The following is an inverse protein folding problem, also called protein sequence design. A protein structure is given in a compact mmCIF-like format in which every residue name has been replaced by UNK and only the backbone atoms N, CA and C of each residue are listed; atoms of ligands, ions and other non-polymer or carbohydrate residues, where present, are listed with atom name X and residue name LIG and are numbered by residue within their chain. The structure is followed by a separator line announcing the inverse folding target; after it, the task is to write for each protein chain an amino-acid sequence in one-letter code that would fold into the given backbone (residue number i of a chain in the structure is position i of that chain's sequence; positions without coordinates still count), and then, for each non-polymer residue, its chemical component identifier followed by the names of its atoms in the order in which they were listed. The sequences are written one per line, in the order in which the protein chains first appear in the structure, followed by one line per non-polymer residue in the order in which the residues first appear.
data_IF_771658522713
#
_entry.id   IF_771658522713
#
_cell.length_a   1.000
_cell.length_b   1.000
_cell.length_c   1.000
_cell.angle_alpha   90.00
_cell.angle_beta   90.00
_cell.angle_gamma   90.00
#
_symmetry.space_group_name_H-M   'P 1'
#
loop_
_entity.id
_entity.type
_entity.pdbx_description
1 polymer ?
#
# COMPACT_ATOMS: atom_id res chain seq x y z
N UNK A 1 -17.41 0.37 13.48
CA UNK A 1 -16.63 0.80 12.37
C UNK A 1 -17.70 0.82 11.20
N UNK A 2 -17.16 1.79 10.06
CA UNK A 2 -18.37 2.03 9.25
C UNK A 2 -17.73 2.22 7.98
N UNK A 3 -18.50 2.81 6.85
CA UNK A 3 -18.05 2.77 5.41
C UNK A 3 -18.31 3.92 5.00
N UNK A 4 -17.20 4.62 4.31
CA UNK A 4 -17.51 5.74 3.69
C UNK A 4 -17.07 5.76 1.99
N UNK A 5 -17.92 6.35 1.12
CA UNK A 5 -17.55 6.26 -0.14
C UNK A 5 -17.83 7.26 -0.44
N UNK A 6 -16.68 8.18 -1.74
CA UNK A 6 -16.80 8.97 -2.10
C UNK A 6 -16.66 8.82 -3.87
N UNK A 7 -17.02 8.53 -4.65
CA UNK A 7 -17.61 8.76 -6.35
C UNK A 7 -16.97 10.24 -7.05
N UNK A 8 -15.59 10.54 -6.79
CA UNK A 8 -14.95 11.58 -6.79
C UNK A 8 -13.43 11.78 -6.29
N UNK A 9 -12.54 12.84 -6.68
CA UNK A 9 -11.64 13.03 -6.28
C UNK A 9 -11.40 13.46 -5.17
N UNK A 10 -10.51 13.31 -3.93
CA UNK A 10 -9.91 14.02 -3.10
C UNK A 10 -9.21 14.48 -2.80
N UNK A 11 -8.71 15.57 -2.15
CA UNK A 11 -7.44 16.64 -2.14
C UNK A 11 -6.78 15.88 -1.06
N UNK A 12 -5.32 16.75 -0.82
CA UNK A 12 -4.66 16.24 0.05
C UNK A 12 -5.46 15.93 1.80
N UNK A 13 -3.96 14.90 2.58
CA UNK A 13 -4.35 14.09 3.65
C UNK A 13 -6.19 13.10 3.63
N UNK A 14 -6.22 13.44 2.97
CA UNK A 14 -7.65 12.25 2.37
C UNK A 14 -7.61 10.60 3.21
N UNK A 15 -7.84 10.62 4.40
CA UNK A 15 -7.91 9.24 5.27
C UNK A 15 -6.91 9.39 5.97
N UNK A 16 -5.98 10.50 6.45
CA UNK A 16 -4.82 11.12 7.50
C UNK A 16 -5.42 10.18 8.94
N UNK A 17 -5.04 9.70 9.37
CA UNK A 17 -5.58 9.70 10.89
C UNK A 17 -6.58 8.11 11.04
N UNK A 18 -7.09 7.40 9.99
CA UNK A 18 -8.16 6.79 10.06
C UNK A 18 -7.54 5.44 10.96
N UNK A 19 -8.45 5.07 11.75
CA UNK A 19 -8.26 4.35 12.82
C UNK A 19 -9.08 2.90 12.98
N UNK A 20 -9.78 2.75 11.84
CA UNK A 20 -10.76 1.52 11.62
C UNK A 20 -11.60 1.93 10.72
N UNK A 21 -12.44 1.20 10.12
CA UNK A 21 -13.70 1.51 8.71
C UNK A 21 -12.70 0.93 7.44
N UNK A 22 -13.70 1.33 6.99
CA UNK A 22 -13.05 1.27 5.11
C UNK A 22 -13.64 3.11 4.66
N UNK A 23 -12.88 3.09 4.01
CA UNK A 23 -12.84 4.82 2.91
C UNK A 23 -12.65 4.28 1.71
N UNK A 24 -13.50 4.31 0.62
CA UNK A 24 -13.19 4.24 -1.04
C UNK A 24 -13.06 5.23 -1.46
N UNK A 25 -12.23 5.86 -1.75
CA UNK A 25 -11.81 6.84 -3.48
C UNK A 25 -12.33 6.07 -4.36
N UNK A 26 -13.10 6.59 -5.40
CA UNK A 26 -13.53 5.93 -6.75
C UNK A 26 -12.95 6.95 -7.89
N UNK A 27 -12.37 8.24 -7.25
CA UNK A 27 -11.41 9.07 -8.18
C UNK A 27 -9.97 8.93 -7.62
N UNK A 28 -8.98 9.86 -7.69
CA UNK A 28 -7.69 10.48 -7.98
C UNK A 28 -7.40 10.88 -5.75
N UNK A 29 -6.62 11.16 -5.75
CA UNK A 29 -6.33 11.82 -3.82
C UNK A 29 -4.90 12.22 -4.55
N UNK A 30 -5.29 13.39 -3.35
CA UNK A 30 -4.17 14.09 -3.11
C UNK A 30 -3.20 14.23 -2.66
N UNK A 31 -1.90 14.84 -1.95
CA UNK A 31 -0.72 15.12 -1.57
C UNK A 31 -0.80 13.70 -0.03
N UNK A 32 -0.44 13.48 0.90
CA UNK A 32 -0.19 12.91 1.63
C UNK A 32 -1.80 12.09 1.97
N UNK A 33 -1.87 11.69 1.48
CA UNK A 33 -3.57 10.29 1.51
C UNK A 33 -2.94 9.33 2.42
N UNK A 34 -4.03 9.24 3.10
CA UNK A 34 -3.10 8.02 4.60
C UNK A 34 -2.22 8.35 5.20
N UNK A 35 -1.35 9.66 4.79
CA UNK A 35 -0.01 10.39 5.58
C UNK A 35 -0.20 10.71 6.46
N UNK A 36 0.63 11.09 7.35
CA UNK A 36 0.56 11.59 8.68
C UNK A 36 0.15 13.21 8.64
N UNK A 37 -0.71 13.41 10.10
CA UNK A 37 -1.29 14.90 10.01
C UNK A 37 -0.28 15.65 10.37
N UNK A 38 -0.20 16.92 9.96
CA UNK A 38 0.68 18.35 11.02
C UNK A 38 1.26 18.11 12.51
N UNK A 39 -0.48 17.39 12.78
CA UNK A 39 -0.30 17.59 14.96
C UNK A 39 -0.36 15.64 15.20
N UNK A 40 0.35 14.94 14.15
CA UNK A 40 0.17 13.41 14.48
C UNK A 40 1.06 12.62 13.92
N UNK A 41 1.97 11.90 14.44
CA UNK A 41 2.71 11.07 14.48
C UNK A 41 2.65 9.66 13.24
N UNK A 42 1.18 9.22 13.05
CA UNK A 42 1.09 8.26 12.48
C UNK A 42 -0.18 9.10 11.70
N UNK A 43 0.09 7.86 10.12
CA UNK A 43 -0.64 8.67 9.32
C UNK A 43 -2.01 7.51 9.68
N UNK A 44 -1.53 6.22 8.57
CA UNK A 44 -2.95 5.62 9.01
C UNK A 44 -2.76 4.63 10.38
N UNK A 45 -3.51 4.66 11.13
CA UNK A 45 -3.51 3.77 12.70
C UNK A 45 -3.73 2.79 12.35
N UNK A 46 -5.11 1.87 11.68
CA UNK A 46 -5.93 0.91 11.61
C UNK A 46 -6.86 0.97 10.14
N UNK A 47 -7.47 0.44 9.75
CA UNK A 47 -8.53 0.31 8.52
C UNK A 47 -7.96 -0.03 7.49
N UNK A 48 -9.09 0.28 5.98
CA UNK A 48 -9.35 -0.26 5.18
C UNK A 48 -9.24 1.23 4.23
N UNK A 49 -8.36 1.46 3.42
CA UNK A 49 -8.39 2.43 2.16
C UNK A 49 -8.04 2.14 0.97
N UNK A 50 -9.48 2.23 -0.15
CA UNK A 50 -9.36 1.96 -1.25
C UNK A 50 -9.05 3.58 -2.10
N UNK A 51 -8.13 3.05 -3.30
CA UNK A 51 -8.12 4.40 -3.93
C UNK A 51 -8.03 3.81 -5.79
N UNK A 52 -9.46 4.32 -6.08
CA UNK A 52 -9.15 3.66 -7.99
C UNK A 52 -8.35 4.58 -8.82
N UNK A 53 -8.06 5.82 -8.42
CA UNK A 53 -7.23 6.54 -9.16
C UNK A 53 -5.61 6.62 -8.73
N UNK A 54 -5.25 7.24 -8.71
CA UNK A 54 -3.65 8.45 -8.54
C UNK A 54 -3.82 8.63 -6.75
N UNK A 55 -3.07 8.77 -6.32
CA UNK A 55 -2.25 8.95 -5.01
C UNK A 55 -1.00 9.98 -5.13
N UNK A 56 -1.13 11.28 -4.58
CA UNK A 56 -0.46 12.16 -4.58
C UNK A 56 1.26 11.81 -3.31
N UNK A 57 2.16 12.53 -3.81
CA UNK A 57 3.08 12.70 -3.08
C UNK A 57 3.20 12.46 -1.06
N UNK A 58 3.61 11.35 -0.71
CA UNK A 58 4.34 11.29 0.71
C UNK A 58 2.86 10.99 1.47
N UNK A 59 2.62 10.16 0.28
CA UNK A 59 1.08 9.29 0.61
C UNK A 59 1.43 7.85 1.29
N UNK A 60 0.49 7.60 2.51
CA UNK A 60 0.96 6.19 3.28
C UNK A 60 2.07 6.74 4.10
N UNK A 61 2.54 7.72 4.28
CA UNK A 61 3.49 8.04 5.31
C UNK A 61 3.44 7.73 6.68
N UNK A 62 4.21 6.75 7.65
CA UNK A 62 3.70 6.45 8.50
C UNK A 62 3.02 5.35 8.86
N UNK A 63 2.20 4.66 7.91
CA UNK A 63 1.39 3.89 8.42
C UNK A 63 1.57 2.40 9.47
N UNK A 64 0.82 2.52 10.15
CA UNK A 64 1.05 1.63 11.86
C UNK A 64 0.17 -0.01 11.44
N UNK A 65 -0.70 0.15 10.75
CA UNK A 65 -1.36 -1.39 10.54
C UNK A 65 -2.40 -0.62 8.89
N UNK A 66 -3.44 -1.85 8.65
CA UNK A 66 -4.56 -1.97 8.35
C UNK A 66 -4.28 -2.50 6.50
N UNK A 67 -5.02 -2.12 5.68
CA UNK A 67 -5.09 -2.25 4.51
C UNK A 67 -4.55 -0.90 3.41
N UNK A 68 -4.18 -0.92 2.33
CA UNK A 68 -4.44 0.42 1.61
C UNK A 68 -4.08 -0.64 -0.04
N UNK A 69 -5.28 0.59 -0.79
CA UNK A 69 -5.07 -0.33 -2.43
C UNK A 69 -5.63 0.72 -3.19
N UNK A 70 -3.88 1.34 -4.22
CA UNK A 70 -4.14 2.10 -4.95
C UNK A 70 -4.13 1.26 -6.66
N UNK A 71 -5.03 1.74 -6.84
CA UNK A 71 -5.71 0.77 -8.84
C UNK A 71 -4.01 1.88 -9.21
N UNK A 72 -3.96 2.83 -9.36
CA UNK A 72 -3.29 3.98 -10.31
C UNK A 72 -1.91 4.23 -9.40
N UNK A 73 -0.97 5.10 -9.86
CA UNK A 73 0.00 5.41 -9.49
C UNK A 73 -0.07 6.00 -8.31
N UNK A 74 1.45 5.71 -7.55
CA UNK A 74 1.68 6.60 -6.04
C UNK A 74 2.92 7.63 -6.42
N UNK A 75 2.58 8.42 -5.69
CA UNK A 75 3.65 9.75 -5.63
C UNK A 75 4.77 9.41 -4.83
N UNK A 76 6.16 10.69 -5.05
CA UNK A 76 7.36 10.36 -4.74
C UNK A 76 7.02 10.52 -2.94
N UNK A 77 7.94 9.85 -2.42
CA UNK A 77 7.85 10.03 -1.03
C UNK A 77 7.06 9.08 -0.30
N UNK A 78 6.49 8.36 -1.11
CA UNK A 78 5.50 7.19 -0.37
C UNK A 78 5.87 6.32 0.48
N UNK A 79 5.25 5.96 1.50
CA UNK A 79 4.67 4.77 2.56
C UNK A 79 6.17 4.78 3.46
N UNK A 80 6.79 6.31 3.32
CA UNK A 80 8.17 6.81 4.24
C UNK A 80 7.94 5.85 5.55
N UNK A 81 8.86 6.01 6.39
CA UNK A 81 8.47 5.70 7.68
C UNK A 81 7.37 4.28 8.13
N UNK A 82 7.10 3.92 7.22
CA UNK A 82 5.86 2.56 7.53
C UNK A 82 6.38 1.30 8.48
N UNK A 83 5.44 1.73 9.32
CA UNK A 83 5.72 0.58 10.43
C UNK A 83 5.05 -0.64 10.72
N UNK A 84 4.24 -0.91 9.89
CA UNK A 84 3.57 -2.34 9.50
C UNK A 84 2.38 -1.64 8.94
N UNK A 85 2.14 -2.91 8.33
CA UNK A 85 0.30 -2.44 7.67
C UNK A 85 0.64 -3.50 6.02
N UNK A 86 -0.13 -3.41 5.38
CA UNK A 86 0.31 -4.32 3.66
C UNK A 86 -0.79 -3.16 2.74
N UNK A 87 -0.03 -3.17 1.96
CA UNK A 87 -0.09 -2.27 0.41
C UNK A 87 -0.06 -2.88 -0.69
N UNK A 88 -0.90 -2.44 -1.58
CA UNK A 88 -1.31 -2.85 -2.74
C UNK A 88 -1.18 -1.78 -4.11
N UNK A 89 -0.36 -1.51 -4.66
CA UNK A 89 -0.01 -0.70 -5.66
C UNK A 89 -0.16 -1.37 -7.37
N UNK A 90 -1.04 -0.83 -7.77
CA UNK A 90 -1.01 -1.60 -9.86
C UNK A 90 -0.51 -0.27 -10.40
N UNK A 91 -0.19 0.60 -10.34
CA UNK A 91 0.18 1.40 -11.02
C UNK A 91 1.86 1.49 -11.23
N UNK A 92 2.43 2.81 -11.24
CA UNK A 92 3.80 3.24 -11.21
C UNK A 92 4.02 3.80 -9.70
N UNK A 93 5.23 3.57 -9.29
CA UNK A 93 6.15 3.95 -7.73
C UNK A 93 6.51 5.61 -8.33
N UNK A 94 6.81 5.99 -7.38
CA UNK A 94 7.10 7.54 -7.33
C UNK A 94 9.19 7.02 -7.04
N UNK A 95 9.75 8.79 -7.08
CA UNK A 95 11.27 8.07 -6.42
C UNK A 95 10.68 8.62 -4.59
N UNK A 96 11.91 7.56 -4.50
CA UNK A 96 11.82 7.63 -2.53
C UNK A 96 10.46 7.18 -2.51
N UNK A 97 11.02 5.58 -1.99
CA UNK A 97 9.73 4.71 -1.62
C UNK A 97 10.04 3.75 -0.67
N UNK A 98 9.11 3.79 0.19
CA UNK A 98 9.37 3.08 1.45
C UNK A 98 10.68 3.56 2.43
N UNK A 99 11.18 4.42 1.89
CA UNK A 99 12.42 4.43 2.73
C UNK A 99 12.16 4.97 4.64
N UNK A 100 12.73 4.29 5.42
CA UNK A 100 12.83 4.28 6.43
C UNK A 100 11.80 3.03 7.02
N UNK A 101 11.50 2.10 6.33
CA UNK A 101 10.25 1.06 6.68
C UNK A 101 11.23 0.03 7.56
N UNK A 102 10.10 -0.20 8.47
CA UNK A 102 10.13 -1.04 9.23
C UNK A 102 9.49 -2.56 9.18
N UNK A 103 8.60 -2.96 8.94
CA UNK A 103 7.96 -3.56 8.80
C UNK A 103 6.85 -3.32 7.69
N UNK A 104 6.10 -4.68 7.28
CA UNK A 104 5.24 -4.14 6.14
C UNK A 104 5.19 -5.12 4.99
N UNK A 105 3.85 -5.68 3.87
CA UNK A 105 3.91 -6.37 2.73
C UNK A 105 3.39 -5.73 1.98
N UNK A 106 4.29 -5.31 0.53
CA UNK A 106 4.04 -4.21 -0.21
C UNK A 106 3.88 -5.25 -1.58
N UNK A 107 2.26 -5.26 -2.43
CA UNK A 107 2.34 -6.39 -3.39
C UNK A 107 2.28 -4.94 -4.65
N UNK A 108 3.29 -5.08 -5.63
CA UNK A 108 3.63 -4.02 -6.73
C UNK A 108 3.73 -4.76 -7.97
N UNK A 109 3.90 -4.46 -8.95
CA UNK A 109 4.66 -4.73 -10.00
C UNK A 109 5.56 -4.38 -10.66
N UNK A 110 5.54 -2.87 -10.06
CA UNK A 110 6.90 -1.96 -10.14
C UNK A 110 7.89 -2.34 -9.39
N UNK A 111 9.11 -2.76 -10.90
CA UNK A 111 10.33 -3.85 -10.30
C UNK A 111 11.34 -2.57 -9.74
N UNK A 112 11.16 -1.17 -9.60
CA UNK A 112 11.85 -1.03 -9.00
C UNK A 112 12.46 -0.38 -7.45
N UNK A 113 11.02 -1.13 -7.03
CA UNK A 113 11.21 -1.54 -5.60
C UNK A 113 11.87 -2.39 -5.45
N UNK A 114 12.19 -3.37 -5.87
CA UNK A 114 12.83 -4.44 -5.54
C UNK A 114 14.80 -4.46 -5.72
N UNK A 115 14.69 -3.71 -6.31
CA UNK A 115 16.52 -3.06 -6.15
C UNK A 115 17.15 -3.27 -5.23
N UNK A 116 16.68 -2.89 -4.06
CA UNK A 116 17.34 -2.36 -2.76
C UNK A 116 16.58 -3.60 -1.59
N UNK A 117 16.48 -5.15 -2.81
CA UNK A 117 15.98 -5.94 -1.15
C UNK A 117 16.42 -7.20 -2.40
N UNK A 118 16.92 -7.88 -1.06
CA UNK A 118 17.12 -9.40 -1.24
C UNK A 118 15.70 -10.76 -1.85
N UNK A 119 16.00 -11.01 -2.97
CA UNK A 119 15.03 -11.67 -3.13
C UNK A 119 14.91 -12.97 -2.68
N UNK A 120 13.77 -13.73 -2.25
CA UNK A 120 13.37 -15.00 -1.10
C UNK A 120 13.68 -16.31 -2.08
N UNK A 121 13.61 -17.59 -1.70
CA UNK A 121 13.41 -18.67 -2.75
C UNK A 121 11.87 -18.57 -3.50
N UNK A 122 12.11 -19.52 -4.44
CA UNK A 122 10.78 -19.87 -4.65
C UNK A 122 9.89 -20.70 -4.19
N UNK A 123 9.62 -20.26 -3.26
CA UNK A 123 8.41 -20.80 -2.59
C UNK A 123 6.72 -20.39 -2.73
N UNK A 124 5.77 -20.83 -2.49
CA UNK A 124 4.35 -21.30 -2.71
C UNK A 124 3.88 -20.25 -1.64
N UNK A 125 3.08 -19.08 -1.95
CA UNK A 125 2.76 -18.56 -0.34
C UNK A 125 1.04 -18.42 -0.15
N UNK A 126 0.34 -19.83 -0.15
CA UNK A 126 -0.58 -20.36 -0.08
C UNK A 126 -1.68 -18.91 0.76
N UNK A 127 -1.03 -17.95 1.25
CA UNK A 127 -1.69 -16.79 2.29
C UNK A 127 -1.93 -16.22 1.00
N UNK A 128 -1.29 -15.55 0.36
CA UNK A 128 -1.49 -14.84 -0.60
C UNK A 128 -3.11 -14.73 -1.33
N UNK A 129 -2.99 -16.26 -1.73
CA UNK A 129 -4.70 -16.36 -2.23
C UNK A 129 -5.61 -15.91 -1.52
N UNK A 130 -5.86 -16.68 -0.44
CA UNK A 130 -6.69 -16.20 0.89
C UNK A 130 -6.97 -14.59 0.95
N UNK A 131 -5.73 -14.27 1.19
CA UNK A 131 -5.98 -12.46 0.91
C UNK A 131 -6.29 -11.62 -0.24
N UNK A 132 -5.94 -12.53 -1.20
CA UNK A 132 -6.39 -11.30 -2.58
C UNK A 132 -8.12 -11.89 -2.57
N UNK A 133 -8.89 -12.94 -2.12
CA UNK A 133 -10.17 -13.51 -2.38
C UNK A 133 -10.69 -12.11 -1.35
N UNK A 134 -10.42 -12.08 -0.16
CA UNK A 134 -10.58 -11.19 0.82
C UNK A 134 -10.80 -9.92 0.69
N UNK A 135 -9.66 -9.13 -0.31
CA UNK A 135 -9.46 -8.20 -0.67
C UNK A 135 -10.69 -7.63 -1.81
N UNK A 136 -10.45 -9.28 -2.75
CA UNK A 136 -11.78 -8.82 -3.63
C UNK A 136 -13.03 -8.70 -3.38
N UNK A 137 -13.44 -9.10 -2.12
CA UNK A 137 -14.61 -9.09 -1.31
C UNK A 137 -14.72 -7.93 -0.63
N UNK A 138 -14.13 -7.52 -0.21
CA UNK A 138 -13.99 -5.83 0.53
C UNK A 138 -14.39 -5.27 -0.61
N UNK A 139 -13.43 -5.07 -1.78
CA UNK A 139 -13.84 -3.82 -2.90
C UNK A 139 -15.10 -3.97 -3.56
N UNK A 140 -15.39 -5.47 -3.44
CA UNK A 140 -16.96 -5.86 -4.79
C UNK A 140 -16.53 -5.73 -5.94
N UNK A 141 -14.89 -6.33 -6.43
CA UNK A 141 -14.24 -6.59 -7.79
C UNK A 141 -13.61 -7.32 -7.15
N UNK A 142 -13.56 -8.65 -8.68
CA UNK A 142 -12.22 -8.97 -8.56
C UNK A 142 -10.84 -8.24 -8.81
N UNK A 143 -9.73 -8.78 -7.80
CA UNK A 143 -8.34 -8.22 -7.99
C UNK A 143 -7.83 -9.15 -9.13
N UNK A 144 -7.42 -8.58 -10.27
CA UNK A 144 -6.59 -9.06 -11.00
C UNK A 144 -5.74 -9.74 -11.18
N UNK A 145 -4.87 -9.37 -9.75
CA UNK A 145 -4.04 -10.31 -9.19
C UNK A 145 -4.06 -11.82 -8.70
N UNK A 146 -5.42 -12.27 -8.53
CA UNK A 146 -5.29 -13.80 -8.18
C UNK A 146 -4.52 -14.81 -8.54
N UNK A 147 -3.78 -14.51 -10.10
CA UNK A 147 -3.46 -16.01 -10.74
C UNK A 147 -1.91 -15.80 -11.00
N UNK A 148 -1.38 -14.45 -10.20
CA UNK A 148 0.32 -14.01 -10.60
C UNK A 148 0.94 -14.75 -10.27
N UNK A 149 2.28 -15.66 -10.46
CA UNK A 149 3.67 -15.67 -10.10
C UNK A 149 3.92 -14.70 -9.23
N UNK A 150 4.26 -14.61 -8.16
CA UNK A 150 4.36 -13.61 -6.71
C UNK A 150 6.11 -14.27 -6.93
N UNK A 151 6.80 -12.97 -6.76
CA UNK A 151 8.19 -13.50 -6.32
C UNK A 151 8.21 -12.61 -5.14
N UNK A 152 9.04 -13.15 -4.16
CA UNK A 152 8.68 -12.64 -2.45
C UNK A 152 10.10 -11.84 -2.46
N UNK A 153 10.25 -10.84 -2.41
CA UNK A 153 11.81 -10.32 -1.53
C UNK A 153 11.55 -9.78 -0.26
N UNK A 154 12.75 -9.72 0.61
CA UNK A 154 12.47 -9.17 1.76
C UNK A 154 13.80 -8.90 2.17
N UNK A 155 13.40 -7.74 3.60
CA UNK A 155 14.41 -7.24 4.02
C UNK A 155 15.57 -5.84 3.12
N UNK A 156 14.81 -4.64 2.68
CA UNK A 156 15.55 -3.85 2.30
C UNK A 156 17.13 -3.61 2.64
N UNK A 157 17.67 -3.26 1.69
CA UNK A 157 19.02 -3.68 2.14
C UNK A 157 19.68 -1.95 2.40
N UNK A 158 19.05 -1.04 2.59
CA UNK A 158 19.48 0.42 3.18
C UNK A 158 18.88 0.70 4.78
N UNK A 159 18.41 -0.43 5.32
CA UNK A 159 17.94 -0.29 6.74
C UNK A 159 17.37 -1.65 7.37
N UNK A 160 18.03 -2.09 9.02
CA UNK A 160 17.44 -3.12 9.60
C UNK A 160 15.65 -2.74 9.43
N UNK A 161 15.22 -4.12 8.71
CA UNK A 161 13.78 -4.24 8.73
C UNK A 161 13.14 -5.49 8.43
N UNK A 162 12.34 -5.61 8.50
CA UNK A 162 11.09 -7.17 8.30
C UNK A 162 9.77 -6.46 7.25
N UNK A 163 10.31 -5.82 6.24
CA UNK A 163 9.09 -5.44 4.92
C UNK A 163 9.43 -6.71 4.34
N UNK A 164 8.83 -6.70 3.24
CA UNK A 164 8.66 -7.89 2.30
C UNK A 164 8.01 -7.22 1.08
N UNK A 165 8.39 -7.28 -0.03
CA UNK A 165 7.83 -7.51 -1.14
C UNK A 165 7.17 -8.01 -1.78
N UNK A 166 6.52 -8.65 -2.48
CA UNK A 166 5.76 -9.29 -3.66
C UNK A 166 5.38 -8.80 -5.08
N UNK A 167 6.41 -8.71 -6.06
CA UNK A 167 6.48 -8.72 -7.16
C UNK A 167 5.67 -9.69 -7.99
N UNK A 168 4.61 -8.74 -8.53
CA UNK A 168 3.83 -9.48 -9.79
C UNK A 168 5.00 -9.85 -11.03
N UNK A 169 4.71 -11.50 -11.05
CA UNK A 169 5.94 -11.47 -12.69
C UNK A 169 4.07 -10.87 -13.73
N UNK A 170 4.76 -10.31 -14.70
CA UNK A 170 4.03 -10.27 -15.65
C UNK A 170 4.15 -11.26 -17.00
#
# INVERSE_FOLDING_TARGET
SGKLMLYGDALDYAASGIKGGSIFIYGNSGDYTGGKTNHGNVGIVDGFLYVKGNVGNNSIERMRRGNVIVEGNIGDYACNDMLSGTIIIKGKIGKIFAEGIKRGTIFTKDKKVVKEYNRSNDAEYNFTKFYFKEISNVIGQKMFLENKNLIRYYGNTNSSNLSEVFLFKL
#
